data_IF_476486834582
#
_entry.id   IF_476486834582
#
_cell.length_a   1.000
_cell.length_b   1.000
_cell.length_c   1.000
_cell.angle_alpha   90.00
_cell.angle_beta   90.00
_cell.angle_gamma   90.00
#
_symmetry.space_group_name_H-M   'P 1'
#
loop_
_entity.id
_entity.type
_entity.pdbx_description
1 polymer ?
#
# COMPACT_ATOMS: atom_id res chain seq x y z
N UNK A 1 24.55 52.28 -43.61
CA UNK A 1 22.98 51.42 -43.17
C UNK A 1 23.66 50.31 -42.16
N UNK A 2 22.72 50.67 -41.07
CA UNK A 2 23.10 49.51 -39.97
C UNK A 2 22.11 49.38 -39.19
N UNK A 3 21.94 47.72 -39.36
CA UNK A 3 20.51 47.25 -38.83
C UNK A 3 20.43 46.98 -37.62
N UNK A 4 19.13 47.45 -37.03
CA UNK A 4 19.07 47.12 -35.51
C UNK A 4 18.45 45.99 -35.27
N UNK A 5 19.20 44.93 -34.33
CA UNK A 5 18.25 43.51 -34.45
C UNK A 5 17.61 43.34 -32.96
N UNK A 6 16.25 43.31 -33.34
CA UNK A 6 15.45 43.16 -32.15
C UNK A 6 15.09 42.14 -31.20
N UNK A 7 15.18 42.02 -30.03
CA UNK A 7 15.77 41.01 -29.39
C UNK A 7 14.13 40.71 -28.70
N UNK A 8 13.57 39.17 -29.00
CA UNK A 8 12.48 38.89 -28.48
C UNK A 8 12.93 38.30 -27.28
N UNK A 9 12.42 38.46 -26.55
CA UNK A 9 11.64 37.71 -25.04
C UNK A 9 10.77 36.92 -24.94
N UNK A 10 11.25 35.48 -25.02
CA UNK A 10 10.58 34.49 -24.82
C UNK A 10 10.03 34.27 -23.56
N UNK A 11 8.93 34.36 -22.96
CA UNK A 11 8.47 33.86 -21.68
C UNK A 11 8.20 32.36 -21.29
N UNK A 12 9.27 31.95 -20.34
CA UNK A 12 8.91 30.72 -20.23
C UNK A 12 8.21 30.30 -19.03
N UNK A 13 6.39 29.82 -19.27
CA UNK A 13 5.44 29.67 -18.58
C UNK A 13 6.26 28.21 -17.46
N UNK A 14 7.13 28.27 -16.93
CA UNK A 14 7.45 27.49 -15.35
C UNK A 14 5.78 26.57 -15.02
N UNK A 15 5.29 25.74 -15.61
CA UNK A 15 3.89 25.58 -14.78
C UNK A 15 5.00 24.12 -13.59
N UNK A 16 4.96 25.07 -12.89
CA UNK A 16 5.14 24.09 -11.00
C UNK A 16 4.19 23.11 -10.62
N UNK A 17 4.71 21.50 -10.87
CA UNK A 17 3.30 20.88 -10.12
C UNK A 17 3.52 21.09 -8.69
N UNK A 18 2.46 21.76 -8.22
CA UNK A 18 1.98 21.63 -6.17
C UNK A 18 2.36 20.46 -6.48
N UNK A 19 3.11 19.93 -4.94
CA UNK A 19 2.93 18.76 -4.23
C UNK A 19 2.28 19.34 -3.53
N UNK A 20 1.40 18.21 -2.90
CA UNK A 20 0.51 18.54 -1.36
C UNK A 20 1.73 18.16 -0.56
N UNK A 21 1.86 19.43 0.50
CA UNK A 21 2.36 19.60 1.31
C UNK A 21 1.69 18.53 2.68
N UNK A 22 2.68 17.31 2.83
CA UNK A 22 2.65 16.73 3.92
C UNK A 22 1.79 17.53 5.67
N UNK A 23 0.32 16.75 5.84
CA UNK A 23 -0.11 17.15 6.91
C UNK A 23 0.96 17.36 8.42
N UNK A 24 0.25 18.21 8.91
CA UNK A 24 0.97 18.40 10.49
C UNK A 24 1.02 17.27 11.09
N UNK A 25 2.07 17.03 12.01
CA UNK A 25 1.94 16.25 13.06
C UNK A 25 1.03 16.05 14.01
N UNK A 26 0.53 14.88 14.17
CA UNK A 26 -0.95 14.67 15.28
C UNK A 26 -0.58 13.27 16.08
N UNK A 27 -0.92 13.76 17.44
CA UNK A 27 -0.84 12.26 18.41
C UNK A 27 -1.43 11.51 18.12
N UNK A 28 -0.89 10.47 17.71
CA UNK A 28 -1.34 9.06 17.54
C UNK A 28 -1.19 8.12 18.73
N UNK A 29 -1.57 7.00 18.06
CA UNK A 29 -1.37 5.26 18.89
C UNK A 29 -1.15 4.06 18.06
N UNK A 30 -0.06 3.27 18.41
CA UNK A 30 0.09 2.10 17.57
C UNK A 30 -1.33 1.17 17.91
N UNK A 31 -1.95 0.84 16.49
CA UNK A 31 -3.18 -0.17 16.74
C UNK A 31 -2.48 -1.71 15.87
N UNK A 32 -2.95 -2.26 16.56
CA UNK A 32 -2.28 -4.02 15.88
C UNK A 32 -3.61 -4.73 15.07
N UNK A 33 -3.52 -5.03 14.50
CA UNK A 33 -4.52 -5.55 13.54
C UNK A 33 -4.23 -7.06 12.57
N UNK A 34 -5.82 -8.04 13.57
CA UNK A 34 -5.40 -9.41 12.61
C UNK A 34 -6.28 -9.55 11.33
N UNK A 35 -6.00 -9.84 10.25
CA UNK A 35 -6.56 -10.14 9.14
C UNK A 35 -5.84 -11.46 8.49
N UNK A 36 -7.34 -12.20 7.90
CA UNK A 36 -7.06 -13.31 7.20
C UNK A 36 -7.20 -12.62 5.94
N UNK A 37 -6.08 -12.48 5.05
CA UNK A 37 -6.21 -12.34 3.58
C UNK A 37 -6.54 -13.27 2.63
N UNK A 38 -7.42 -12.80 1.79
CA UNK A 38 -7.99 -13.94 0.77
C UNK A 38 -7.29 -13.51 -0.14
N UNK A 39 -6.25 -14.19 -0.92
CA UNK A 39 -6.36 -14.03 -2.47
C UNK A 39 -7.01 -14.62 -3.22
N UNK A 40 -7.77 -14.20 -4.33
CA UNK A 40 -8.78 -14.67 -5.38
C UNK A 40 -8.50 -14.19 -6.76
N UNK A 41 -7.14 -14.82 -7.30
CA UNK A 41 -6.37 -14.73 -8.33
C UNK A 41 -6.80 -15.08 -9.49
N UNK A 42 -7.01 -14.38 -10.21
CA UNK A 42 -7.88 -15.08 -11.50
C UNK A 42 -6.84 -15.00 -12.73
N UNK A 43 -6.43 -14.19 -12.74
CA UNK A 43 -4.88 -13.73 -13.70
C UNK A 43 -3.73 -14.02 -13.68
N UNK A 44 -3.32 -13.36 -12.10
CA UNK A 44 -1.83 -13.66 -11.81
C UNK A 44 -1.68 -15.01 -10.65
N UNK A 45 -0.83 -15.22 -10.72
CA UNK A 45 -0.05 -16.18 -9.85
C UNK A 45 0.67 -16.43 -8.65
N UNK A 46 1.07 -16.56 -7.31
CA UNK A 46 1.67 -16.15 -6.33
C UNK A 46 2.41 -17.74 -6.05
N UNK A 47 3.14 -17.93 -5.58
CA UNK A 47 3.91 -18.84 -4.56
C UNK A 47 3.63 -18.13 -3.08
N UNK A 48 3.38 -19.24 -2.33
CA UNK A 48 3.16 -18.54 -1.01
C UNK A 48 4.29 -17.46 -0.30
N UNK A 49 5.65 -17.40 -0.61
CA UNK A 49 6.23 -16.48 -0.07
C UNK A 49 6.09 -15.45 -0.88
N UNK A 50 6.05 -15.16 -2.45
CA UNK A 50 5.82 -14.18 -3.51
C UNK A 50 4.36 -13.73 -2.34
N UNK A 51 3.59 -14.07 -2.40
CA UNK A 51 2.23 -13.09 -2.28
C UNK A 51 2.53 -12.96 -0.95
N UNK A 52 3.24 -13.71 0.10
CA UNK A 52 3.77 -12.71 1.68
C UNK A 52 4.34 -11.89 1.21
N UNK A 53 5.48 -11.82 0.96
CA UNK A 53 6.41 -10.58 0.33
C UNK A 53 5.92 -9.16 -0.38
N UNK A 54 5.11 -9.63 -1.13
CA UNK A 54 3.96 -8.80 -1.84
C UNK A 54 3.15 -7.78 -0.62
N UNK A 55 2.27 -8.56 -0.10
CA UNK A 55 1.75 -8.21 1.00
C UNK A 55 2.37 -7.40 1.87
N UNK A 56 3.69 -7.75 2.71
CA UNK A 56 4.20 -7.36 3.55
C UNK A 56 4.83 -5.88 3.07
N UNK A 57 6.03 -6.01 1.87
CA UNK A 57 5.85 -4.57 1.05
C UNK A 57 5.34 -3.68 1.01
N UNK A 58 3.58 -4.22 0.25
CA UNK A 58 2.39 -3.23 0.21
C UNK A 58 2.72 -2.32 1.35
N UNK A 59 2.51 -3.31 2.82
CA UNK A 59 1.96 -2.33 4.26
C UNK A 59 3.11 -1.99 4.94
N UNK A 60 4.50 -2.38 4.59
CA UNK A 60 5.26 -1.28 5.24
C UNK A 60 5.46 0.45 4.66
N UNK A 61 4.95 -0.11 2.97
CA UNK A 61 4.82 1.14 1.89
C UNK A 61 4.22 2.01 2.56
N UNK A 62 2.78 1.20 3.21
CA UNK A 62 1.81 2.22 3.71
C UNK A 62 1.67 2.82 5.02
N UNK A 63 3.26 1.99 5.77
CA UNK A 63 3.52 2.71 7.26
C UNK A 63 2.92 1.89 8.31
N UNK A 64 2.70 0.53 8.08
CA UNK A 64 2.35 -0.42 8.81
C UNK A 64 4.19 -0.55 9.92
N UNK A 65 4.44 -1.19 11.03
CA UNK A 65 4.96 -1.41 11.80
C UNK A 65 6.19 -2.39 11.18
N UNK A 66 7.40 -2.28 11.30
CA UNK A 66 8.03 -3.38 10.71
C UNK A 66 8.40 -4.99 10.88
N UNK A 67 7.58 -4.94 12.32
CA UNK A 67 7.59 -6.27 13.55
C UNK A 67 6.37 -6.88 13.48
N UNK A 68 5.69 -6.45 11.81
CA UNK A 68 5.01 -7.09 11.04
C UNK A 68 4.75 -9.06 10.70
N UNK A 69 4.19 -10.25 11.19
CA UNK A 69 4.17 -11.37 10.99
C UNK A 69 2.94 -11.90 9.74
N UNK A 70 3.49 -12.14 8.91
CA UNK A 70 2.33 -13.07 8.19
C UNK A 70 3.18 -14.43 7.61
N UNK A 71 1.66 -15.48 7.86
CA UNK A 71 1.97 -16.91 7.44
C UNK A 71 0.82 -17.16 6.24
N UNK A 72 1.65 -17.92 5.65
CA UNK A 72 0.92 -18.10 4.79
C UNK A 72 0.22 -19.72 5.27
N UNK A 73 -1.79 -19.55 4.83
CA UNK A 73 -1.91 -20.76 5.10
C UNK A 73 -2.39 -21.66 4.50
N UNK A 74 -2.38 -23.00 4.35
CA UNK A 74 -2.32 -24.37 3.75
C UNK A 74 -0.86 -24.08 2.36
N UNK A 75 0.24 -23.68 2.68
CA UNK A 75 1.02 -23.44 2.21
C UNK A 75 2.13 -25.04 2.77
N UNK A 76 3.00 -25.73 2.15
CA UNK A 76 4.08 -26.61 2.33
C UNK A 76 5.08 -25.99 3.49
N UNK A 77 5.51 -26.14 4.14
CA UNK A 77 6.30 -25.92 4.98
C UNK A 77 7.32 -25.98 4.61
N UNK A 78 8.63 -25.80 3.68
CA UNK A 78 10.04 -26.07 3.51
C UNK A 78 10.40 -27.49 3.95
N UNK A 79 10.63 -28.24 3.01
CA UNK A 79 11.22 -29.71 3.22
C UNK A 79 9.74 -30.82 3.21
N UNK A 80 8.87 -30.32 2.66
CA UNK A 80 7.72 -31.34 2.45
C UNK A 80 8.08 -31.67 0.87
N UNK A 81 7.76 -32.98 0.49
CA UNK A 81 8.27 -33.43 -1.13
C UNK A 81 6.34 -33.43 -1.31
N UNK A 82 6.26 -32.24 -2.38
CA UNK A 82 4.92 -31.87 -2.89
C UNK A 82 4.59 -30.40 -2.72
N UNK A 83 5.45 -30.17 -2.31
CA UNK A 83 5.01 -28.47 -1.92
C UNK A 83 4.48 -27.27 -3.24
N UNK A 84 3.00 -27.83 -3.79
CA UNK A 84 2.81 -27.24 -4.91
C UNK A 84 2.07 -25.68 -4.84
N UNK A 85 2.72 -24.95 -5.73
CA UNK A 85 1.92 -23.67 -6.02
C UNK A 85 0.00 -23.73 -5.70
N UNK A 86 -0.48 -22.85 -4.62
CA UNK A 86 -1.29 -23.10 -3.89
C UNK A 86 -2.39 -22.00 -5.30
N UNK A 87 -3.06 -22.70 -5.82
CA UNK A 87 -3.68 -21.50 -6.85
C UNK A 87 -4.36 -20.38 -5.94
N UNK A 88 -4.74 -19.95 -4.98
CA UNK A 88 -5.15 -19.26 -3.80
C UNK A 88 -4.64 -19.50 -2.36
N UNK A 89 -3.28 -18.61 -2.06
CA UNK A 89 -2.76 -18.59 -1.04
C UNK A 89 -4.01 -17.74 -0.27
N UNK A 90 -3.95 -18.10 0.86
CA UNK A 90 -4.51 -17.23 2.17
C UNK A 90 -3.54 -16.74 2.94
N UNK A 91 -3.42 -15.79 3.44
CA UNK A 91 -2.37 -15.46 4.39
C UNK A 91 -3.00 -14.82 5.88
N UNK A 92 -2.28 -15.08 6.90
CA UNK A 92 -2.49 -14.78 8.17
C UNK A 92 -1.99 -13.98 8.64
N UNK A 93 -2.40 -12.31 8.87
CA UNK A 93 -1.47 -11.09 8.75
C UNK A 93 -1.81 -10.55 10.07
N UNK A 94 -0.83 -10.51 10.79
CA UNK A 94 -0.71 -9.39 11.96
C UNK A 94 0.47 -8.24 11.91
N UNK A 95 -0.26 -6.89 11.93
CA UNK A 95 0.65 -5.82 11.65
C UNK A 95 -0.12 -4.73 12.43
N UNK A 96 0.76 -3.65 12.41
CA UNK A 96 0.37 -2.48 13.51
C UNK A 96 0.41 -1.15 12.69
N UNK A 97 -0.61 -0.31 12.76
CA UNK A 97 -0.50 0.90 11.93
C UNK A 97 -1.14 1.74 13.13
N UNK A 98 -0.73 3.49 12.51
CA UNK A 98 -0.78 4.48 13.46
C UNK A 98 -2.57 4.59 13.52
N UNK A 99 -3.25 5.08 14.38
CA UNK A 99 -4.60 5.42 14.72
C UNK A 99 -5.04 6.67 15.60
N UNK A 100 -5.70 7.85 15.18
CA UNK A 100 -5.92 8.35 15.93
C UNK A 100 -6.64 8.23 17.13
N UNK A 101 -6.41 9.09 18.35
CA UNK A 101 -6.78 8.58 19.63
C UNK A 101 -8.20 8.65 19.39
N UNK A 102 -9.13 7.86 20.28
CA UNK A 102 -10.67 7.95 20.28
C UNK A 102 -11.58 6.92 19.09
N UNK A 103 -10.78 6.47 18.34
CA UNK A 103 -11.09 5.45 17.73
C UNK A 103 -11.24 4.22 18.31
N UNK A 104 -12.73 4.42 18.29
CA UNK A 104 -13.24 2.68 19.18
C UNK A 104 -13.27 1.45 17.90
N UNK A 105 -12.71 1.15 18.71
CA UNK A 105 -12.20 -0.48 17.72
C UNK A 105 -11.93 -1.71 18.78
N UNK A 106 -12.11 -2.94 18.72
CA UNK A 106 -11.96 -4.09 19.52
C UNK A 106 -10.58 -4.05 20.01
N UNK A 107 -9.90 -4.14 21.32
CA UNK A 107 -8.43 -3.91 21.87
C UNK A 107 -7.96 -5.48 21.20
N UNK A 108 -6.96 -5.02 20.50
CA UNK A 108 -5.83 -5.84 20.14
C UNK A 108 -5.13 -6.04 21.15
N UNK A 109 -4.55 -7.48 21.97
CA UNK A 109 -3.93 -7.25 23.08
C UNK A 109 -2.56 -7.92 22.56
N UNK A 110 -1.37 -6.96 22.22
CA UNK A 110 -0.34 -6.92 22.78
C UNK A 110 0.77 -6.05 22.12
N UNK A 111 0.23 -4.98 22.29
CA UNK A 111 1.43 -3.69 21.71
C UNK A 111 0.72 -2.16 22.60
N UNK A 112 0.36 -2.31 23.70
CA UNK A 112 0.00 -1.08 24.62
C UNK A 112 0.06 0.39 23.76
N UNK A 113 -1.28 0.76 23.10
CA UNK A 113 -1.69 1.90 22.67
C UNK A 113 -0.04 3.11 22.62
N UNK A 114 0.92 2.57 21.94
CA UNK A 114 1.95 3.57 22.09
C UNK A 114 2.15 4.70 21.54
N UNK A 115 2.17 5.40 22.39
CA UNK A 115 1.79 7.44 21.87
C UNK A 115 2.91 7.25 20.79
N UNK A 116 2.56 7.87 19.44
CA UNK A 116 3.64 7.97 18.14
C UNK A 116 3.25 9.48 17.90
N UNK A 117 4.00 9.75 17.50
CA UNK A 117 4.03 11.45 16.84
C UNK A 117 3.76 11.10 14.98
N UNK A 118 2.63 11.17 14.86
CA UNK A 118 1.72 10.83 12.74
C UNK A 118 1.86 11.73 11.90
N UNK A 119 1.78 11.74 11.06
CA UNK A 119 1.20 12.68 10.10
C UNK A 119 0.85 11.87 8.94
N UNK A 120 -0.25 13.02 8.27
CA UNK A 120 -1.04 12.48 6.70
C UNK A 120 0.00 12.65 6.33
N UNK A 121 0.53 11.59 5.47
CA UNK A 121 1.48 11.31 3.99
C UNK A 121 0.41 11.11 2.45
N UNK A 122 0.77 11.46 1.46
CA UNK A 122 -0.26 10.53 0.27
C UNK A 122 0.60 9.29 0.33
N UNK A 123 -0.23 8.46 -0.20
CA UNK A 123 0.66 6.94 -0.69
C UNK A 123 -0.68 7.21 -2.33
N UNK A 124 0.08 5.91 -3.09
CA UNK A 124 0.13 5.82 -4.31
C UNK A 124 0.58 4.73 -4.36
N UNK A 125 -0.70 3.39 -4.80
CA UNK A 125 -0.45 1.91 -5.68
C UNK A 125 -0.93 1.79 -7.00
N UNK A 126 0.24 2.01 -7.92
CA UNK A 126 0.25 2.14 -9.22
C UNK A 126 1.04 0.99 -10.01
N UNK A 127 0.66 0.52 -10.69
CA UNK A 127 2.33 -0.04 -11.89
C UNK A 127 3.57 0.79 -11.48
N UNK A 128 4.62 0.03 -11.11
CA UNK A 128 6.02 0.78 -10.49
C UNK A 128 6.77 -0.57 -10.86
N UNK A 129 7.85 -0.43 -11.82
CA UNK A 129 8.73 -1.48 -11.78
C UNK A 129 9.83 -1.16 -10.52
N UNK A 130 9.62 0.06 -9.54
CA UNK A 130 10.74 0.08 -8.99
C UNK A 130 10.09 -0.71 -7.23
N UNK A 131 8.73 -0.57 -7.43
CA UNK A 131 8.29 -1.60 -5.77
C UNK A 131 7.73 -2.35 -6.37
N UNK A 132 8.08 -3.23 -7.17
CA UNK A 132 8.14 -4.85 -7.56
C UNK A 132 5.85 -4.62 -8.17
N UNK A 133 5.27 -3.63 -8.46
CA UNK A 133 4.30 -3.86 -8.87
C UNK A 133 3.78 -3.55 -10.41
N UNK A 134 3.61 -4.34 -10.95
CA UNK A 134 3.03 -4.92 -12.31
C UNK A 134 1.22 -4.55 -12.43
N UNK A 135 1.37 -4.71 -13.86
CA UNK A 135 -0.06 -4.66 -13.79
C UNK A 135 -1.04 -6.14 -13.53
N UNK A 136 -0.27 -7.35 -13.56
CA UNK A 136 -0.83 -8.44 -13.39
C UNK A 136 -1.41 -8.58 -11.85
N UNK A 137 -0.47 -7.05 -10.92
CA UNK A 137 -0.98 -7.49 -9.94
C UNK A 137 -2.23 -6.36 -9.20
N UNK A 138 -3.31 -6.54 -10.61
CA UNK A 138 -4.22 -5.97 -10.24
C UNK A 138 -5.22 -6.71 -9.29
N UNK A 139 -5.34 -7.83 -9.44
CA UNK A 139 -6.51 -8.79 -8.13
C UNK A 139 -5.85 -8.58 -7.06
N UNK A 140 -4.35 -8.80 -7.08
CA UNK A 140 -3.51 -9.07 -5.70
C UNK A 140 -4.14 -7.22 -5.26
N UNK A 141 -3.83 -6.23 -6.00
CA UNK A 141 -3.98 -4.74 -5.72
C UNK A 141 -5.99 -4.39 -5.76
N UNK A 142 -6.79 -5.28 -6.03
CA UNK A 142 -8.41 -5.00 -5.79
C UNK A 142 -8.84 -5.84 -4.23
N UNK A 143 -7.69 -6.80 -3.93
CA UNK A 143 -8.36 -7.93 -2.73
C UNK A 143 -7.76 -6.77 -1.86
N UNK A 144 -5.83 -6.44 -1.69
CA UNK A 144 -5.95 -5.86 -0.54
C UNK A 144 -6.72 -4.47 -0.63
N UNK A 145 -6.86 -3.30 -1.47
CA UNK A 145 -7.84 -2.20 -1.19
C UNK A 145 -9.07 -2.65 -0.55
N UNK A 146 -9.42 -4.12 -0.35
CA UNK A 146 -10.98 -4.66 0.24
C UNK A 146 -10.54 -4.83 1.40
N UNK A 147 -9.98 -5.57 1.79
CA UNK A 147 -9.56 -6.27 2.90
C UNK A 147 -8.88 -5.73 4.11
N UNK A 148 -7.18 -4.97 3.31
CA UNK A 148 -6.87 -4.47 4.28
C UNK A 148 -6.77 -3.07 4.41
N UNK A 149 -6.79 -2.29 3.10
CA UNK A 149 -6.62 -0.74 3.61
C UNK A 149 -7.50 0.21 3.86
N UNK A 150 -9.24 -0.47 4.69
CA UNK A 150 -9.90 -0.10 5.34
C UNK A 150 -9.45 0.14 6.93
N UNK A 151 -8.11 -0.94 7.36
CA UNK A 151 -7.88 -1.24 8.40
C UNK A 151 -7.11 0.64 8.90
N UNK A 152 -6.18 0.78 8.16
CA UNK A 152 -5.71 1.48 8.05
C UNK A 152 -6.12 2.95 8.05
N UNK A 153 -5.42 4.35 8.99
CA UNK A 153 -6.02 5.67 9.02
C UNK A 153 -5.81 6.21 7.44
N UNK A 154 -6.74 6.40 7.26
CA UNK A 154 -6.66 7.12 5.59
C UNK A 154 -7.84 7.98 5.34
N UNK A 155 -7.55 9.08 4.64
CA UNK A 155 -8.42 9.72 3.86
C UNK A 155 -8.41 10.19 2.51
N UNK A 156 -9.25 10.86 2.33
CA UNK A 156 -9.11 11.06 0.84
C UNK A 156 -9.20 10.20 -0.50
N UNK A 157 -9.56 8.97 -0.28
CA UNK A 157 -8.81 7.78 -0.75
C UNK A 157 -9.62 7.96 -2.40
N UNK A 158 -9.12 7.70 -3.43
CA UNK A 158 -9.68 7.12 -4.74
C UNK A 158 -9.15 5.73 -5.31
N UNK A 159 -10.03 4.76 -5.82
CA UNK A 159 -9.77 4.10 -6.41
C UNK A 159 -10.36 3.59 -7.37
N UNK A 160 -9.21 3.72 -8.55
CA UNK A 160 -9.40 3.56 -9.90
C UNK A 160 -9.45 2.02 -10.32
N UNK A 161 -9.60 0.90 -9.90
CA UNK A 161 -9.23 -0.41 -10.24
C UNK A 161 -10.14 -1.15 -11.17
N UNK A 162 -9.64 -1.29 -12.34
CA UNK A 162 -10.42 -2.76 -13.00
C UNK A 162 -9.41 -3.36 -13.43
N UNK A 163 -10.19 -4.81 -12.96
CA UNK A 163 -9.43 -6.45 -13.71
C UNK A 163 -10.16 -7.00 -14.17
N UNK A 164 -9.86 -7.10 -15.30
CA UNK A 164 -10.09 -7.81 -16.64
C UNK A 164 -9.99 -8.82 -16.05
N UNK A 165 -10.38 -10.69 -15.89
CA UNK A 165 -10.18 -11.31 -15.57
C UNK A 165 -9.14 -12.49 -16.61
N UNK A 166 -8.51 -13.39 -16.26
CA UNK A 166 -7.43 -13.40 -17.16
C UNK A 166 -6.75 -13.11 -18.09
N UNK A 167 -6.77 -11.77 -18.36
CA UNK A 167 -6.05 -10.57 -19.13
C UNK A 167 -5.71 -9.52 -18.69
N UNK A 168 -4.24 -9.03 -18.94
CA UNK A 168 -3.54 -8.02 -18.55
C UNK A 168 -3.61 -6.64 -19.75
N UNK A 169 -4.44 -7.25 -20.63
CA UNK A 169 -5.02 -6.36 -21.71
C UNK A 169 -5.96 -5.46 -21.22
N UNK A 170 -6.24 -4.57 -21.01
CA UNK A 170 -7.35 -3.37 -20.06
C UNK A 170 -7.61 -3.47 -18.54
N UNK A 171 -6.72 -4.16 -18.34
CA UNK A 171 -6.73 -4.07 -16.44
C UNK A 171 -5.52 -3.03 -16.45
N UNK A 172 -6.19 -2.60 -15.60
CA UNK A 172 -5.77 -0.77 -14.48
C UNK A 172 -5.87 -0.97 -13.41
N UNK A 173 -5.17 -0.33 -12.36
CA UNK A 173 -5.16 0.35 -11.21
C UNK A 173 -4.31 1.32 -10.80
N UNK A 174 -4.97 2.07 -10.20
CA UNK A 174 -4.65 3.75 -9.50
C UNK A 174 -5.22 3.69 -8.37
N UNK A 175 -4.52 3.52 -6.96
CA UNK A 175 -5.35 3.99 -5.71
C UNK A 175 -4.27 5.06 -5.07
N UNK A 176 -5.13 6.25 -5.12
CA UNK A 176 -3.82 7.42 -4.22
C UNK A 176 -5.15 7.91 -2.55
N UNK A 177 -4.25 8.46 -1.99
CA UNK A 177 -5.13 9.41 -1.05
C UNK A 177 -4.12 9.55 0.39
N UNK A 178 -4.34 9.89 1.12
CA UNK A 178 -3.66 10.33 2.55
C UNK A 178 -3.70 8.91 3.63
N UNK A 179 -2.79 8.97 4.44
CA UNK A 179 -2.45 7.98 5.33
C UNK A 179 -1.30 8.58 5.91
N UNK A 180 -2.18 8.03 7.67
CA UNK A 180 -1.58 8.35 8.83
C UNK A 180 -0.11 7.42 9.04
N UNK A 181 0.95 8.00 8.87
CA UNK A 181 2.35 7.18 9.10
C UNK A 181 3.08 7.59 10.72
N UNK A 182 3.01 7.17 10.74
CA UNK A 182 4.34 7.34 11.83
C UNK A 182 5.79 7.98 11.84
N UNK A 183 5.90 9.25 12.69
CA UNK A 183 7.66 9.96 12.48
C UNK A 183 9.11 8.87 12.71
N UNK A 184 9.60 9.38 11.86
CA UNK A 184 10.83 8.52 12.03
C UNK A 184 11.63 9.10 13.53
N UNK A 185 11.98 8.10 14.33
CA UNK A 185 12.34 8.57 16.06
C UNK A 185 11.47 8.93 17.18
N UNK A 186 10.20 8.23 17.27
CA UNK A 186 9.20 8.07 18.09
C UNK A 186 9.86 6.34 19.24
#
# INVERSE_FOLDING_TARGET
MRAVAGSWLALVFAAGRLMAAPGLPVPAVWREHHVSFDYMGRTSRYSCDGLSDKVRAMLIDLGARRDLHISAIGCPQFGRPGGGDSLNPRLSVVFAAPALPGVTGTPSQAGKLAPVQARFEPFTIAPDAFRDMSVGDCELVEEFAQQILPLFTIRGVKKDITCVPYQLSGSSYFLRGEILRALPGG
#
